data_IF_121191158093
#
_entry.id   IF_121191158093
#
_cell.length_a   1.000
_cell.length_b   1.000
_cell.length_c   1.000
_cell.angle_alpha   90.00
_cell.angle_beta   90.00
_cell.angle_gamma   90.00
#
_symmetry.space_group_name_H-M   'P 1'
#
loop_
_entity.id
_entity.type
_entity.pdbx_description
1 polymer ?
#
# COMPACT_ATOMS: atom_id res chain seq x y z
N UNK A 1 8.05 14.96 9.32
CA UNK A 1 6.94 14.18 8.82
C UNK A 1 6.76 14.08 7.30
N UNK A 2 6.68 12.90 6.70
CA UNK A 2 6.51 13.00 5.32
C UNK A 2 5.78 13.35 4.90
N UNK A 3 5.85 13.88 3.64
CA UNK A 3 5.00 14.89 2.84
C UNK A 3 3.83 14.02 2.22
N UNK A 4 2.56 14.60 1.62
CA UNK A 4 2.38 13.59 0.78
C UNK A 4 2.70 13.39 -0.71
N UNK A 5 3.67 14.03 -1.07
CA UNK A 5 4.36 13.79 -2.26
C UNK A 5 5.18 12.63 -2.23
N UNK A 6 6.07 12.81 -0.52
CA UNK A 6 6.71 11.70 -0.70
C UNK A 6 6.41 10.80 0.05
N UNK A 7 4.98 10.53 0.75
CA UNK A 7 4.33 9.33 0.54
C UNK A 7 4.07 8.46 -1.32
N UNK A 8 3.43 9.63 -1.76
CA UNK A 8 2.85 9.24 -3.12
C UNK A 8 4.52 8.23 -3.84
N UNK A 9 5.25 8.84 -3.92
CA UNK A 9 6.45 8.48 -4.17
C UNK A 9 7.12 7.41 -3.64
N UNK A 10 6.85 7.20 -2.13
CA UNK A 10 6.71 5.63 -1.52
C UNK A 10 6.11 4.72 -2.17
N UNK A 11 4.40 4.98 -2.27
CA UNK A 11 3.75 3.87 -2.83
C UNK A 11 4.24 3.53 -4.34
N UNK A 12 4.71 4.43 -4.98
CA UNK A 12 5.06 4.22 -6.20
C UNK A 12 6.20 3.37 -6.36
N UNK A 13 6.97 2.84 -5.57
CA UNK A 13 8.72 2.16 -5.19
C UNK A 13 7.40 0.47 -4.82
N UNK A 14 6.02 0.45 -4.17
CA UNK A 14 6.03 -0.65 -4.12
C UNK A 14 5.31 -1.87 -5.05
N UNK A 15 5.68 -3.31 -5.57
CA UNK A 15 5.57 -4.11 -6.43
C UNK A 15 4.28 -4.21 -6.53
N UNK A 16 3.20 -4.89 -6.95
CA UNK A 16 2.52 -5.67 -7.59
C UNK A 16 1.88 -6.71 -6.56
N UNK A 17 3.09 -7.31 -5.66
CA UNK A 17 2.92 -8.47 -4.36
C UNK A 17 2.81 -7.44 -3.39
N UNK A 18 3.29 -6.62 -3.07
CA UNK A 18 3.65 -5.40 -1.93
C UNK A 18 2.25 -5.26 -1.56
N UNK A 19 1.37 -4.43 -2.89
CA UNK A 19 -0.12 -4.17 -2.99
C UNK A 19 -0.77 -4.85 -2.53
N UNK A 20 -0.56 -6.55 -3.04
CA UNK A 20 -1.75 -7.15 -3.25
C UNK A 20 -1.67 -7.81 -1.39
N UNK A 21 0.08 -7.80 -0.97
CA UNK A 21 -0.02 -8.26 0.51
C UNK A 21 -0.36 -7.00 1.78
N UNK A 22 -0.48 -6.06 1.06
CA UNK A 22 -1.01 -4.90 2.14
C UNK A 22 -2.66 -4.83 2.07
N UNK A 23 -3.32 -5.35 1.33
CA UNK A 23 -4.37 -5.30 1.10
C UNK A 23 -5.47 -6.38 1.85
N UNK A 24 -4.25 -7.54 2.26
CA UNK A 24 -4.79 -9.39 3.16
C UNK A 24 -4.49 -8.59 4.38
N UNK A 25 -3.21 -8.29 4.86
CA UNK A 25 -3.12 -7.24 5.77
C UNK A 25 -3.75 -6.32 6.44
N UNK A 26 -4.80 -5.39 5.79
CA UNK A 26 -5.21 -4.32 5.94
C UNK A 26 -6.20 -4.20 5.44
N UNK A 27 -6.97 -5.71 5.30
CA UNK A 27 -8.75 -6.14 4.57
C UNK A 27 -9.69 -5.16 5.21
N UNK A 28 -9.54 -5.03 6.87
CA UNK A 28 -10.55 -4.00 7.25
C UNK A 28 -10.54 -2.85 6.71
N UNK A 29 -9.80 -1.72 6.39
CA UNK A 29 -9.55 -0.43 6.01
C UNK A 29 -10.21 -0.74 4.60
N UNK A 30 -9.87 -1.59 3.65
CA UNK A 30 -10.50 -2.03 1.95
C UNK A 30 -12.12 -2.17 2.41
N UNK A 31 -12.40 -3.02 3.64
CA UNK A 31 -13.50 -2.60 3.92
C UNK A 31 -14.48 -1.70 4.01
N UNK A 32 -14.16 -1.11 5.08
CA UNK A 32 -14.77 0.59 5.30
C UNK A 32 -14.35 0.90 4.19
N UNK A 33 -13.80 1.26 3.37
CA UNK A 33 -14.06 1.86 1.79
C UNK A 33 -14.91 1.33 1.02
N UNK A 34 -15.40 -0.06 0.89
CA UNK A 34 -16.65 -0.22 0.83
C UNK A 34 -17.59 -0.04 1.21
N UNK A 35 -17.78 0.43 3.22
CA UNK A 35 -19.60 0.27 3.40
C UNK A 35 -19.20 2.24 2.95
N UNK A 36 -18.03 2.60 3.16
CA UNK A 36 -18.62 4.62 2.88
C UNK A 36 -18.41 4.54 1.21
N UNK A 37 -18.77 3.57 0.65
CA UNK A 37 -19.34 3.91 -0.94
C UNK A 37 -17.50 4.71 -1.75
N UNK A 38 -16.36 4.22 -0.90
CA UNK A 38 -15.44 5.01 -1.67
C UNK A 38 -15.13 3.87 -3.09
N UNK A 39 -15.25 2.82 -2.64
CA UNK A 39 -14.81 1.53 -4.13
C UNK A 39 -15.90 0.84 -3.75
N UNK A 40 -16.69 0.00 -5.23
CA UNK A 40 -17.54 -0.86 -4.97
C UNK A 40 -17.12 -2.36 -4.61
N UNK A 41 -18.49 -2.47 -3.75
CA UNK A 41 -18.33 -4.08 -3.75
C UNK A 41 -17.98 -5.09 -4.53
N UNK A 42 -18.15 -5.36 -5.85
CA UNK A 42 -17.01 -5.94 -6.49
C UNK A 42 -15.65 -5.51 -7.12
N UNK A 43 -14.81 -4.39 -6.84
CA UNK A 43 -13.71 -4.26 -6.43
C UNK A 43 -13.08 -4.85 -5.46
N UNK A 44 -14.22 -4.63 -4.08
CA UNK A 44 -12.69 -4.81 -2.71
C UNK A 44 -13.08 -6.78 -2.83
N UNK A 45 -14.05 -7.24 -3.47
CA UNK A 45 -13.71 -8.72 -3.52
C UNK A 45 -12.46 -9.29 -4.30
N UNK A 46 -12.53 -8.21 -5.63
CA UNK A 46 -11.20 -8.84 -6.40
C UNK A 46 -10.27 -8.35 -5.87
N UNK A 47 -9.83 -7.43 -5.14
CA UNK A 47 -8.33 -7.31 -4.31
C UNK A 47 -8.68 -8.30 -2.94
N UNK A 48 -9.51 -8.59 -2.39
CA UNK A 48 -9.21 -10.03 -1.54
C UNK A 48 -9.00 -11.00 -2.44
N UNK A 49 -9.31 -11.37 -3.78
CA UNK A 49 -8.89 -12.42 -4.74
C UNK A 49 -7.61 -12.61 -5.06
N UNK A 50 -6.77 -11.01 -4.42
CA UNK A 50 -5.19 -11.06 -4.96
C UNK A 50 -5.22 -9.99 -6.34
N UNK A 51 -6.09 -9.14 -6.52
CA UNK A 51 -6.21 -7.96 -7.63
C UNK A 51 -5.42 -6.63 -6.47
N UNK A 52 -4.80 -5.98 -7.26
CA UNK A 52 -3.59 -5.16 -6.75
C UNK A 52 -4.38 -3.60 -6.93
N UNK A 53 -4.25 -2.96 -5.24
CA UNK A 53 -5.53 -1.45 -5.86
C UNK A 53 -3.94 -0.80 -6.68
N UNK A 54 -4.65 0.31 -7.04
CA UNK A 54 -4.18 1.12 -7.67
C UNK A 54 -3.04 2.37 -6.33
N UNK A 55 -2.55 2.89 -6.97
CA UNK A 55 -1.74 4.14 -6.14
C UNK A 55 -2.41 4.76 -5.55
N UNK A 56 -3.12 5.70 -5.89
CA UNK A 56 -4.27 6.85 -5.84
C UNK A 56 -5.30 6.01 -5.00
N UNK A 57 -5.49 4.71 -5.07
CA UNK A 57 -6.45 3.45 -4.27
C UNK A 57 -5.70 3.25 -2.75
N UNK A 58 -4.59 3.69 -2.32
CA UNK A 58 -3.68 3.31 -1.27
C UNK A 58 -3.23 4.39 -0.76
N UNK A 59 -3.24 5.77 -1.91
CA UNK A 59 -3.46 7.06 -0.81
C UNK A 59 -4.37 7.37 -0.03
N UNK A 60 -5.33 6.80 -0.87
CA UNK A 60 -6.86 7.30 -0.08
C UNK A 60 -7.13 6.38 0.72
N UNK A 61 -6.51 4.90 0.87
CA UNK A 61 -6.62 4.24 1.94
C UNK A 61 -5.55 4.70 3.14
N UNK A 62 -4.55 5.14 3.05
CA UNK A 62 -3.73 5.56 3.92
C UNK A 62 -4.48 6.88 4.71
N UNK A 63 -5.10 7.77 3.75
CA UNK A 63 -6.08 8.52 4.50
C UNK A 63 -6.86 8.11 5.76
N UNK A 64 -7.64 6.69 5.51
CA UNK A 64 -8.53 6.06 6.84
C UNK A 64 -7.52 5.91 7.47
N UNK A 65 -6.66 5.36 7.60
CA UNK A 65 -5.68 4.16 8.23
C UNK A 65 -3.86 4.70 8.59
N UNK A 66 -3.32 5.70 9.79
CA UNK A 66 -2.56 5.63 9.82
C UNK A 66 -1.60 4.58 9.78
N UNK A 67 -1.85 3.70 10.24
CA UNK A 67 -1.21 2.41 10.27
C UNK A 67 -0.60 1.87 8.69
N UNK A 68 -1.61 2.12 8.31
CA UNK A 68 -1.26 0.59 7.11
C UNK A 68 -0.31 2.61 6.33
N UNK A 69 -0.36 3.80 6.53
CA UNK A 69 0.77 4.60 5.98
C UNK A 69 1.96 3.75 6.40
N UNK A 70 2.00 3.82 8.18
CA UNK A 70 3.70 3.87 8.63
C UNK A 70 3.85 2.25 8.35
N UNK A 71 3.21 1.04 8.07
CA UNK A 71 3.77 -0.05 7.32
C UNK A 71 3.92 -0.12 5.39
N UNK A 72 3.53 0.88 5.16
CA UNK A 72 3.71 1.43 3.51
C UNK A 72 5.23 1.92 3.24
N UNK A 73 5.51 2.89 4.64
CA UNK A 73 6.87 3.90 4.40
C UNK A 73 7.82 2.46 5.23
N UNK A 74 7.44 1.35 6.32
CA UNK A 74 8.47 0.22 6.43
C UNK A 74 8.97 -0.31 5.24
N UNK A 75 7.59 -0.69 4.58
CA UNK A 75 8.04 -1.69 3.53
C UNK A 75 9.10 -1.46 2.82
N UNK A 76 9.43 -0.10 1.87
CA UNK A 76 9.81 0.51 1.17
C UNK A 76 11.29 1.00 1.85
N UNK A 77 11.24 0.96 3.11
CA UNK A 77 12.35 1.33 3.79
C UNK A 77 13.24 -0.47 3.85
N UNK A 78 12.82 -1.23 4.23
CA UNK A 78 12.92 -2.77 4.11
C UNK A 78 13.69 -2.70 3.02
N UNK A 79 12.81 -2.14 1.48
CA UNK A 79 13.23 -2.62 0.00
C UNK A 79 14.45 -2.32 -0.29
N UNK A 80 14.72 -0.92 0.21
CA UNK A 80 15.50 0.21 0.15
C UNK A 80 17.04 -0.46 0.40
N UNK A 81 16.88 -0.58 1.68
CA UNK A 81 18.23 -0.80 2.45
C UNK A 81 18.61 -2.63 1.94
N UNK A 82 17.53 -3.50 1.37
CA UNK A 82 18.32 -4.60 0.40
C UNK A 82 18.44 -4.25 -0.64
N UNK A 83 17.81 -3.28 -1.48
CA UNK A 83 19.11 -3.27 -3.16
C UNK A 83 20.57 -2.34 -2.38
N UNK A 84 19.96 -1.40 -1.33
CA UNK A 84 21.56 -0.75 -1.00
C UNK A 84 22.78 -2.15 -0.54
N UNK A 85 22.21 -3.48 0.03
CA UNK A 85 22.91 -4.47 0.40
C UNK A 85 23.56 -5.22 -0.87
N UNK A 86 22.63 -5.52 -1.90
CA UNK A 86 23.31 -5.90 -3.37
C UNK A 86 24.18 -4.65 -3.98
N UNK A 87 24.16 -3.15 -3.87
CA UNK A 87 24.81 -2.43 -4.34
C UNK A 87 26.30 -2.21 -4.01
N UNK A 88 26.43 -2.60 -2.73
CA UNK A 88 27.28 -2.42 -1.79
C UNK A 88 28.08 -3.89 -1.93
N UNK A 89 27.84 -4.70 -2.02
CA UNK A 89 28.34 -6.16 -1.57
C UNK A 89 28.60 -7.10 -3.32
N UNK A 90 27.49 -6.28 -4.57
CA UNK A 90 27.67 -7.06 -5.49
C UNK A 90 28.98 -6.08 -6.70
#
# INVERSE_FOLDING_TARGET
MVSKEDLQFIVSILDINDKKELVKQFSDVFRVMMEEKIISKPWYYKMMKGYAPSDDLLMRACEINDKLREFIIKKAVEKANHILEIVENG
#
